data_IF_346274065242
#
_entry.id   IF_346274065242
#
_cell.length_a   1.000
_cell.length_b   1.000
_cell.length_c   1.000
_cell.angle_alpha   90.00
_cell.angle_beta   90.00
_cell.angle_gamma   90.00
#
_symmetry.space_group_name_H-M   'P 1'
#
loop_
_entity.id
_entity.type
_entity.pdbx_description
1 polymer ?
#
# COMPACT_ATOMS: atom_id res chain seq x y z
N UNK A 1 20.67 11.12 23.13
CA UNK A 1 21.69 9.79 23.07
C UNK A 1 21.32 9.49 21.81
N UNK A 2 20.56 9.37 20.82
CA UNK A 2 20.28 8.88 19.65
C UNK A 2 20.89 9.75 18.53
N UNK A 3 20.50 10.76 18.76
CA UNK A 3 20.30 11.90 17.97
C UNK A 3 21.67 12.82 17.96
N UNK A 4 22.66 12.62 19.34
CA UNK A 4 23.91 13.05 19.79
C UNK A 4 25.12 11.98 18.87
N UNK A 5 24.96 10.65 18.74
CA UNK A 5 25.38 9.74 18.32
C UNK A 5 25.83 9.84 17.02
N UNK A 6 24.46 10.09 16.27
CA UNK A 6 24.15 10.47 14.49
C UNK A 6 24.71 11.36 14.41
N UNK A 7 24.53 12.51 14.93
CA UNK A 7 25.58 13.85 15.01
C UNK A 7 27.28 13.70 14.82
N UNK A 8 27.60 12.92 16.03
CA UNK A 8 28.78 12.57 15.72
C UNK A 8 29.51 11.97 15.04
N UNK A 9 28.71 11.00 14.23
CA UNK A 9 29.01 10.20 12.81
C UNK A 9 28.53 10.89 11.42
N UNK A 10 28.05 11.96 12.11
CA UNK A 10 27.91 13.00 10.78
C UNK A 10 29.14 13.97 10.84
N UNK A 11 29.31 14.69 12.01
CA UNK A 11 30.44 15.11 11.77
C UNK A 11 32.22 14.07 11.77
N UNK A 12 32.30 13.55 11.71
CA UNK A 12 33.14 12.31 11.40
C UNK A 12 33.59 12.27 10.10
N UNK A 13 32.45 11.81 9.14
CA UNK A 13 32.23 11.63 7.99
C UNK A 13 32.49 13.02 6.83
N UNK A 14 31.68 14.28 7.87
CA UNK A 14 31.59 15.01 6.29
C UNK A 14 32.25 16.52 7.29
N UNK A 15 33.05 16.36 8.44
CA UNK A 15 34.02 16.82 9.24
C UNK A 15 33.14 18.37 9.60
N UNK A 16 31.78 18.61 9.83
CA UNK A 16 31.21 19.57 10.30
C UNK A 16 29.82 18.86 11.07
N UNK A 17 29.13 19.44 11.83
CA UNK A 17 27.87 18.97 12.37
C UNK A 17 27.13 19.25 11.35
N UNK A 18 25.91 18.60 11.46
CA UNK A 18 24.39 18.60 10.93
C UNK A 18 24.12 19.85 11.22
N UNK A 19 23.05 20.19 10.55
CA UNK A 19 22.34 22.23 10.76
C UNK A 19 20.86 21.25 11.23
N UNK A 20 20.41 20.00 10.46
CA UNK A 20 19.17 19.98 10.93
C UNK A 20 19.21 18.05 11.09
N UNK A 21 18.37 17.26 12.25
CA UNK A 21 18.16 15.92 12.37
C UNK A 21 16.77 15.89 12.52
N UNK A 22 15.69 14.74 11.32
CA UNK A 22 14.59 14.73 11.43
C UNK A 22 14.64 14.03 11.91
N UNK A 23 14.06 13.16 12.63
CA UNK A 23 13.16 11.26 12.37
C UNK A 23 11.70 11.20 11.47
N UNK A 24 12.75 10.10 10.75
CA UNK A 24 11.62 9.47 9.88
C UNK A 24 10.37 9.06 10.15
N UNK A 25 8.97 9.08 9.69
CA UNK A 25 7.79 8.64 9.72
C UNK A 25 8.32 6.81 10.03
N UNK A 26 8.12 6.33 11.17
CA UNK A 26 7.95 4.76 11.30
C UNK A 26 7.74 3.86 10.74
N UNK A 27 8.57 3.17 9.74
CA UNK A 27 7.90 1.98 9.06
C UNK A 27 8.12 0.69 10.31
N UNK A 28 7.13 -0.28 9.40
CA UNK A 28 7.39 -1.37 10.28
C UNK A 28 8.20 -2.22 10.83
N UNK A 29 9.30 -1.65 10.46
CA UNK A 29 10.48 -2.32 11.61
C UNK A 29 10.61 -1.10 12.77
N UNK A 30 11.84 -2.23 13.76
CA UNK A 30 12.33 -1.83 15.33
C UNK A 30 13.28 -0.92 14.50
N UNK A 31 13.86 -0.25 13.99
CA UNK A 31 15.18 0.57 12.86
C UNK A 31 14.16 1.99 13.12
N UNK A 32 15.03 2.68 13.30
CA UNK A 32 14.85 4.47 13.67
C UNK A 32 15.33 5.14 12.47
N UNK A 33 15.06 6.15 11.35
CA UNK A 33 15.39 6.49 10.26
C UNK A 33 15.56 7.92 10.94
N UNK A 34 16.55 9.00 10.45
CA UNK A 34 17.04 9.88 10.81
C UNK A 34 17.26 10.69 9.39
N UNK A 35 16.79 11.87 8.71
CA UNK A 35 17.13 12.54 8.18
C UNK A 35 18.49 13.97 8.53
N UNK A 36 19.74 13.74 8.62
CA UNK A 36 20.67 14.61 9.07
C UNK A 36 20.50 15.53 7.77
N UNK A 37 20.48 16.62 7.88
CA UNK A 37 21.02 17.88 6.56
C UNK A 37 21.95 18.86 7.14
N UNK A 38 22.74 19.25 6.13
CA UNK A 38 23.95 20.44 6.32
C UNK A 38 24.44 20.52 4.56
N UNK A 39 26.01 19.86 5.26
CA UNK A 39 26.89 20.27 3.45
C UNK A 39 26.19 18.85 2.79
N UNK A 40 26.01 18.15 3.04
CA UNK A 40 25.42 16.76 2.69
C UNK A 40 24.18 16.13 2.68
N UNK A 41 22.85 15.85 2.66
CA UNK A 41 21.65 15.18 2.98
C UNK A 41 22.02 13.48 3.10
N UNK A 42 21.89 13.55 4.56
CA UNK A 42 21.96 11.58 4.95
C UNK A 42 21.23 10.91 5.59
N UNK A 43 21.04 9.59 5.80
CA UNK A 43 20.07 8.59 6.21
C UNK A 43 20.97 8.34 7.45
N UNK A 44 20.85 8.86 8.52
CA UNK A 44 21.16 7.72 10.00
C UNK A 44 20.48 7.11 10.42
N UNK A 45 20.77 5.62 10.85
CA UNK A 45 19.72 4.72 10.71
C UNK A 45 20.63 4.20 12.92
N UNK A 46 19.13 4.23 13.82
CA UNK A 46 19.77 3.32 14.66
C UNK A 46 18.88 1.89 14.70
N UNK A 47 19.28 1.06 14.92
CA UNK A 47 18.77 -0.31 14.64
C UNK A 47 19.17 -1.16 16.41
N UNK A 48 18.33 -1.81 17.38
CA UNK A 48 18.80 -2.24 18.27
C UNK A 48 18.95 -3.56 18.16
N UNK A 49 19.07 -4.22 17.22
CA UNK A 49 19.64 -5.81 16.83
C UNK A 49 21.04 -5.53 16.31
N UNK A 50 22.04 -6.18 16.47
CA UNK A 50 23.44 -5.44 16.50
C UNK A 50 23.88 -6.66 15.16
N UNK A 51 22.94 -8.27 15.60
CA UNK A 51 23.10 -8.85 14.42
C UNK A 51 22.14 -8.36 13.16
N UNK A 52 21.08 -7.77 13.29
CA UNK A 52 20.23 -7.36 11.85
C UNK A 52 21.57 -5.95 11.10
N UNK A 53 21.55 -5.30 11.53
CA UNK A 53 22.97 -4.58 11.49
C UNK A 53 24.21 -4.75 10.86
N UNK A 54 25.01 -5.93 11.40
CA UNK A 54 26.14 -6.58 10.44
C UNK A 54 25.39 -7.30 9.45
N UNK A 55 23.91 -7.66 9.51
CA UNK A 55 23.85 -8.67 8.29
C UNK A 55 23.35 -7.58 7.79
N UNK A 56 23.01 -6.43 7.68
CA UNK A 56 22.59 -5.04 6.47
C UNK A 56 23.73 -4.71 6.13
N UNK A 57 24.90 -4.36 6.76
CA UNK A 57 26.18 -4.00 6.42
C UNK A 57 27.06 -4.73 5.82
N UNK A 58 26.92 -5.96 5.95
CA UNK A 58 27.84 -6.83 4.86
C UNK A 58 26.92 -6.88 3.20
N UNK A 59 25.93 -7.30 3.48
CA UNK A 59 25.23 -7.03 2.26
C UNK A 59 25.03 -5.73 1.19
N UNK A 60 25.20 -4.55 1.87
CA UNK A 60 25.15 -3.62 1.55
C UNK A 60 27.14 -3.27 0.84
N UNK A 61 27.63 -3.71 1.62
CA UNK A 61 29.01 -3.22 0.54
C UNK A 61 29.28 -4.66 -0.28
N UNK A 62 28.59 -5.51 -0.01
CA UNK A 62 28.74 -6.65 -0.92
C UNK A 62 27.84 -6.70 -2.52
N UNK A 63 26.52 -5.95 -2.03
CA UNK A 63 26.04 -5.13 -3.23
C UNK A 63 26.28 -4.16 -4.06
N UNK A 64 27.11 -3.30 -3.03
CA UNK A 64 27.73 -2.68 -3.95
C UNK A 64 28.97 -2.66 -4.70
N UNK A 65 29.71 -3.66 -4.02
CA UNK A 65 31.00 -3.83 -5.19
C UNK A 65 30.26 -5.06 -6.42
N UNK A 66 29.00 -5.30 -6.43
CA UNK A 66 28.40 -5.38 -7.46
C UNK A 66 28.10 -5.18 -8.65
N UNK A 67 27.98 -3.25 -7.76
CA UNK A 67 27.53 -2.30 -8.85
C UNK A 67 25.81 -2.55 -8.56
N UNK A 68 25.28 -3.43 -7.89
CA UNK A 68 23.56 -3.09 -7.72
C UNK A 68 23.33 -1.89 -6.73
N UNK A 69 21.91 -1.48 -7.39
CA UNK A 69 21.54 -0.10 -7.04
C UNK A 69 20.91 0.12 -5.31
N UNK A 70 21.90 0.28 -4.20
CA UNK A 70 21.71 -0.12 -2.99
C UNK A 70 22.43 1.24 -2.11
N UNK A 71 21.45 1.66 -1.01
CA UNK A 71 22.17 2.66 -0.81
C UNK A 71 23.54 2.57 -0.03
N UNK A 72 24.88 3.33 -0.44
CA UNK A 72 26.00 3.54 0.29
C UNK A 72 26.13 3.45 1.95
N UNK A 73 26.41 2.78 2.52
CA UNK A 73 27.25 2.87 3.76
C UNK A 73 28.27 3.83 3.94
N UNK A 74 28.39 5.08 4.74
CA UNK A 74 29.21 5.76 4.63
C UNK A 74 30.42 5.51 5.86
N UNK A 75 29.31 5.63 7.15
CA UNK A 75 30.10 5.77 8.17
C UNK A 75 29.43 4.87 9.08
N UNK A 76 29.84 4.31 9.65
CA UNK A 76 29.67 2.80 11.14
C UNK A 76 30.21 3.28 12.18
N UNK A 77 29.06 3.10 13.55
CA UNK A 77 29.75 3.27 14.74
C UNK A 77 30.55 2.16 15.33
N UNK A 78 30.80 2.48 16.38
CA UNK A 78 31.98 0.76 16.91
C UNK A 78 31.15 0.01 17.46
N UNK A 79 29.96 0.44 17.88
CA UNK A 79 29.34 -0.67 18.18
C UNK A 79 27.79 -1.09 17.25
N UNK A 80 28.23 -0.89 16.16
CA UNK A 80 27.46 -0.99 14.93
C UNK A 80 25.76 -0.95 15.16
N UNK A 81 25.55 -0.31 16.27
CA UNK A 81 23.81 0.14 16.00
C UNK A 81 23.59 1.13 15.40
N UNK A 82 24.46 2.15 15.52
CA UNK A 82 24.43 3.37 14.43
C UNK A 82 24.87 3.30 13.51
N UNK A 83 24.59 3.77 12.00
CA UNK A 83 25.02 3.79 10.71
C UNK A 83 24.92 5.05 9.97
N UNK A 84 25.63 5.91 8.96
CA UNK A 84 25.32 6.80 7.84
C UNK A 84 25.18 6.09 6.72
N UNK A 85 24.14 6.72 5.51
CA UNK A 85 23.93 5.72 4.71
C UNK A 85 23.49 6.74 3.55
N UNK A 86 23.17 6.37 2.25
CA UNK A 86 22.57 7.75 1.09
C UNK A 86 21.57 7.79 1.09
N UNK A 87 21.30 9.54 1.16
CA UNK A 87 19.61 9.64 1.14
C UNK A 87 19.19 9.34 -0.59
N UNK A 88 18.50 9.19 -0.75
CA UNK A 88 17.97 8.38 -1.77
C UNK A 88 16.78 9.28 -2.08
N UNK A 89 16.32 10.09 -1.34
CA UNK A 89 15.23 11.12 -1.57
C UNK A 89 13.91 10.39 -0.55
N UNK A 90 12.61 11.00 -1.19
CA UNK A 90 11.44 10.65 -0.35
C UNK A 90 10.47 9.95 -1.69
N UNK A 91 10.49 9.27 -2.54
CA UNK A 91 10.02 8.50 -3.74
C UNK A 91 10.02 7.10 -3.61
N UNK A 92 8.83 6.80 -3.06
CA UNK A 92 8.65 4.95 -3.06
C UNK A 92 8.04 4.74 -3.97
N UNK A 93 8.64 3.97 -5.04
CA UNK A 93 7.70 2.94 -6.20
C UNK A 93 6.20 2.88 -5.73
N UNK A 94 5.96 2.53 -4.52
CA UNK A 94 4.88 2.17 -4.59
C UNK A 94 3.79 3.92 -3.95
N UNK A 95 4.36 5.30 -4.04
CA UNK A 95 3.52 6.14 -4.43
C UNK A 95 4.13 6.87 -6.02
N UNK A 96 4.91 6.51 -6.62
CA UNK A 96 4.97 6.79 -8.02
C UNK A 96 3.86 5.78 -8.47
N UNK A 97 3.38 4.90 -8.41
CA UNK A 97 2.36 4.05 -8.97
C UNK A 97 1.07 4.28 -8.44
N UNK A 98 1.24 5.60 -7.77
CA UNK A 98 -0.24 5.17 -6.88
C UNK A 98 -1.68 5.28 -7.61
N UNK A 99 -1.49 6.27 -9.08
CA UNK A 99 -2.69 6.25 -10.28
C UNK A 99 -2.95 5.40 -10.55
N UNK A 100 -2.43 4.17 -11.31
CA UNK A 100 -2.40 2.97 -11.46
C UNK A 100 -3.29 2.17 -10.38
N UNK A 101 -2.26 2.50 -9.21
CA UNK A 101 -3.13 1.37 -8.15
C UNK A 101 -4.56 1.91 -7.56
N UNK A 102 -4.90 3.36 -7.74
CA UNK A 102 -6.44 3.41 -7.61
C UNK A 102 -7.41 3.50 -8.16
N UNK A 103 -6.68 3.86 -9.81
CA UNK A 103 -7.64 3.63 -10.71
C UNK A 103 -8.03 2.72 -11.72
N UNK A 104 -7.27 1.19 -11.33
CA UNK A 104 -6.78 0.41 -12.25
C UNK A 104 -6.30 0.30 -13.38
N UNK A 105 -5.80 1.06 -13.71
CA UNK A 105 -5.06 1.58 -14.70
C UNK A 105 -3.65 2.27 -14.74
N UNK A 106 -2.85 1.79 -15.09
CA UNK A 106 -1.37 2.03 -15.40
C UNK A 106 -1.13 2.92 -16.37
N UNK A 107 -0.40 4.30 -16.08
CA UNK A 107 0.02 4.95 -17.14
C UNK A 107 1.72 4.46 -18.01
N UNK A 108 1.95 4.46 -19.14
CA UNK A 108 3.09 4.19 -19.53
C UNK A 108 4.49 4.52 -18.71
N UNK A 109 4.17 5.66 -18.01
CA UNK A 109 5.82 6.25 -17.03
C UNK A 109 5.68 5.27 -15.78
N UNK A 110 4.37 4.99 -15.16
CA UNK A 110 3.85 4.03 -13.87
C UNK A 110 4.57 2.77 -14.30
N UNK A 111 4.36 2.24 -15.92
CA UNK A 111 4.35 0.27 -15.93
C UNK A 111 5.94 0.62 -16.23
N UNK A 112 6.85 1.63 -17.15
CA UNK A 112 8.05 1.47 -16.76
C UNK A 112 9.10 2.21 -15.93
N UNK A 113 8.44 2.10 -14.26
CA UNK A 113 9.24 2.32 -13.29
C UNK A 113 8.93 0.79 -13.04
N UNK A 114 7.81 0.38 -13.27
CA UNK A 114 7.49 -1.44 -12.67
C UNK A 114 8.72 -2.49 -13.73
N UNK A 115 8.85 -2.24 -15.10
CA UNK A 115 9.72 -2.91 -15.64
C UNK A 115 10.95 -2.71 -15.53
N UNK A 116 11.72 -1.30 -15.18
CA UNK A 116 12.83 -1.06 -14.68
C UNK A 116 13.38 -2.11 -13.30
N UNK A 117 11.93 -1.84 -12.56
CA UNK A 117 12.64 -2.56 -11.20
C UNK A 117 12.36 -3.98 -11.25
N UNK A 118 11.57 -4.85 -12.34
CA UNK A 118 11.37 -6.01 -12.55
C UNK A 118 12.91 -6.40 -13.16
N UNK A 119 13.29 -5.90 -13.77
CA UNK A 119 14.42 -6.16 -15.00
C UNK A 119 15.47 -6.30 -13.50
N UNK A 120 15.77 -5.56 -12.49
CA UNK A 120 16.85 -5.40 -11.71
C UNK A 120 16.69 -6.75 -10.44
N UNK A 121 15.60 -7.35 -10.48
CA UNK A 121 15.11 -8.19 -9.63
C UNK A 121 16.57 -9.54 -9.81
N UNK A 122 16.45 -9.72 -11.38
CA UNK A 122 17.57 -11.26 -11.39
C UNK A 122 18.90 -10.63 -11.12
N UNK A 123 19.43 -9.33 -11.34
CA UNK A 123 20.59 -8.85 -10.89
C UNK A 123 20.88 -9.16 -9.36
N UNK A 124 20.45 -8.71 -8.43
CA UNK A 124 20.43 -9.02 -7.22
C UNK A 124 20.15 -10.30 -6.35
N UNK A 125 19.09 -10.94 -7.03
CA UNK A 125 19.19 -12.59 -7.05
C UNK A 125 20.24 -13.42 -7.24
N UNK A 126 21.05 -12.99 -8.92
CA UNK A 126 22.21 -14.28 -9.29
C UNK A 126 23.39 -13.34 -9.04
N UNK A 127 23.64 -12.42 -9.71
CA UNK A 127 24.99 -11.58 -9.57
C UNK A 127 24.55 -11.07 -8.09
N UNK A 128 24.09 -10.71 -7.47
CA UNK A 128 24.01 -10.56 -6.19
C UNK A 128 24.54 -12.21 -5.07
N UNK A 129 23.96 -13.05 -5.37
CA UNK A 129 24.59 -14.18 -4.75
C UNK A 129 26.00 -14.76 -5.06
N UNK A 130 26.75 -14.53 -6.35
CA UNK A 130 28.02 -14.67 -6.85
C UNK A 130 28.95 -14.05 -5.34
N UNK A 131 29.74 -14.78 -5.22
CA UNK A 131 30.54 -14.78 -4.15
C UNK A 131 29.87 -14.30 -2.78
N UNK A 132 29.07 -14.50 -2.68
CA UNK A 132 28.09 -14.12 -1.41
C UNK A 132 28.40 -14.81 -0.34
N UNK A 133 28.47 -14.61 1.24
CA UNK A 133 28.73 -15.25 2.16
C UNK A 133 27.30 -15.20 2.88
N UNK A 134 27.03 -16.31 2.48
CA UNK A 134 25.20 -16.69 3.26
C UNK A 134 25.35 -16.77 5.00
N UNK A 135 26.46 -17.04 5.25
CA UNK A 135 26.57 -17.32 7.45
C UNK A 135 26.40 -15.91 7.49
N UNK A 136 26.50 -14.69 6.86
CA UNK A 136 26.25 -13.48 7.53
C UNK A 136 24.69 -12.66 7.41
N UNK A 137 23.59 -13.85 6.93
CA UNK A 137 22.44 -13.77 6.86
C UNK A 137 21.51 -13.62 8.60
N UNK A 138 20.79 -12.61 8.50
CA UNK A 138 20.15 -13.09 10.04
C UNK A 138 18.30 -13.36 9.56
N UNK A 139 17.87 -13.63 10.55
CA UNK A 139 18.14 -14.47 11.46
C UNK A 139 18.31 -16.02 10.85
N UNK A 140 18.18 -16.43 9.54
CA UNK A 140 18.54 -17.23 8.97
C UNK A 140 19.43 -17.50 7.97
N UNK A 141 20.61 -18.32 7.20
CA UNK A 141 21.38 -18.14 6.16
C UNK A 141 20.14 -18.99 4.76
N UNK A 142 19.51 -19.48 5.07
CA UNK A 142 19.09 -20.30 4.19
C UNK A 142 17.34 -20.50 3.74
N UNK A 143 16.55 -20.10 2.68
CA UNK A 143 15.09 -20.15 2.84
C UNK A 143 15.13 -22.37 2.97
N UNK A 144 14.29 -22.99 4.31
CA UNK A 144 14.83 -23.74 4.24
C UNK A 144 13.01 -24.86 5.15
N UNK A 145 13.12 -25.97 4.81
CA UNK A 145 11.84 -26.67 6.09
C UNK A 145 11.65 -25.56 6.82
N UNK A 146 12.71 -25.53 8.15
CA UNK A 146 11.95 -24.08 9.15
C UNK A 146 11.47 -23.28 8.55
N UNK A 147 11.95 -22.83 7.93
CA UNK A 147 11.24 -21.23 7.50
C UNK A 147 9.92 -21.18 6.86
N UNK A 148 9.95 -22.33 5.85
CA UNK A 148 8.63 -22.57 5.17
C UNK A 148 7.59 -22.75 6.69
N UNK A 149 8.04 -24.15 6.91
CA UNK A 149 6.66 -24.56 8.32
C UNK A 149 6.60 -22.80 9.67
N UNK A 150 7.55 -22.27 9.53
CA UNK A 150 7.14 -21.20 10.45
C UNK A 150 6.16 -19.86 9.79
N UNK A 151 6.72 -19.72 8.62
CA UNK A 151 5.62 -19.04 7.82
C UNK A 151 4.11 -19.42 7.51
N UNK A 152 4.09 -20.68 7.56
CA UNK A 152 2.58 -21.72 7.56
C UNK A 152 2.06 -21.54 8.76
N UNK A 153 2.76 -22.02 10.03
CA UNK A 153 2.50 -21.80 11.36
C UNK A 153 1.44 -20.38 11.96
N UNK A 154 3.02 -19.50 11.59
CA UNK A 154 1.73 -17.77 11.19
C UNK A 154 0.81 -17.65 10.93
N UNK A 155 0.75 -18.42 9.77
CA UNK A 155 -0.65 -18.25 8.91
C UNK A 155 -1.48 -18.97 9.94
N UNK A 156 -1.17 -19.86 10.15
CA UNK A 156 -2.06 -21.49 10.95
C UNK A 156 -2.69 -20.50 12.13
N UNK A 157 -1.42 -19.79 13.11
CA UNK A 157 -2.07 -19.50 14.18
C UNK A 157 -2.63 -17.70 14.70
N UNK A 158 -2.18 -16.95 13.73
CA UNK A 158 -2.27 -15.85 13.64
C UNK A 158 -3.26 -15.32 12.74
N UNK A 159 -3.51 -16.16 11.60
CA UNK A 159 -4.80 -15.65 11.34
C UNK A 159 -5.86 -17.02 10.66
N UNK A 160 -5.48 -17.90 10.63
CA UNK A 160 -6.56 -18.75 10.02
C UNK A 160 -7.20 -19.24 11.65
N UNK A 161 -6.86 -19.61 12.94
CA UNK A 161 -7.76 -20.18 14.15
C UNK A 161 -8.20 -18.52 14.79
N UNK A 162 -7.81 -17.24 14.06
CA UNK A 162 -8.55 -16.08 14.16
C UNK A 162 -9.81 -16.05 13.81
N UNK A 163 -10.03 -16.77 12.28
CA UNK A 163 -11.40 -16.48 11.63
C UNK A 163 -12.41 -17.47 12.54
N UNK A 164 -11.93 -18.20 13.29
CA UNK A 164 -12.98 -19.19 13.62
C UNK A 164 -13.11 -19.96 12.90
N UNK A 165 -13.05 -20.03 11.71
CA UNK A 165 -12.89 -21.47 11.13
C UNK A 165 -12.67 -22.75 11.34
N UNK A 166 -13.46 -24.08 11.46
CA UNK A 166 -12.72 -24.74 12.24
C UNK A 166 -12.00 -25.86 11.05
N UNK A 167 -11.09 -26.22 11.48
CA UNK A 167 -10.51 -27.48 10.76
C UNK A 167 -9.54 -28.51 11.68
N UNK A 168 -9.18 -29.59 10.66
CA UNK A 168 -8.41 -30.82 11.57
C UNK A 168 -6.53 -30.22 11.19
N UNK A 169 -6.07 -30.30 12.31
CA UNK A 169 -5.00 -29.93 12.38
C UNK A 169 -3.71 -30.48 11.77
N UNK A 170 -4.29 -31.97 12.40
CA UNK A 170 -3.39 -32.80 11.36
C UNK A 170 -2.83 -33.53 9.67
N UNK A 171 -4.45 -33.09 9.41
CA UNK A 171 -4.50 -33.00 7.72
C UNK A 171 -3.74 -32.16 7.16
N UNK A 172 -4.06 -30.57 8.02
CA UNK A 172 -3.52 -28.94 7.91
C UNK A 172 -2.25 -29.05 8.11
N UNK A 173 -1.12 -29.98 8.78
CA UNK A 173 0.50 -30.21 8.91
C UNK A 173 0.33 -30.99 7.98
N UNK A 174 0.17 -31.99 7.51
CA UNK A 174 0.58 -33.09 6.58
C UNK A 174 0.82 -32.13 5.15
N UNK A 175 -0.82 -31.27 4.63
CA UNK A 175 -0.17 -30.62 3.63
C UNK A 175 0.61 -29.49 3.93
N UNK A 176 0.88 -29.13 4.69
CA UNK A 176 2.05 -28.05 4.60
C UNK A 176 3.34 -28.90 4.94
N UNK A 177 3.28 -30.08 5.50
CA UNK A 177 4.92 -30.76 4.83
C UNK A 177 5.21 -31.23 3.31
N UNK A 178 3.63 -31.03 2.69
CA UNK A 178 3.94 -31.51 1.04
C UNK A 178 4.08 -30.10 0.67
N UNK A 179 3.84 -29.18 1.28
CA UNK A 179 4.14 -27.35 0.70
C UNK A 179 5.26 -27.26 0.76
N UNK A 180 5.97 -27.54 2.08
CA UNK A 180 7.30 -27.74 2.44
C UNK A 180 8.44 -28.10 1.27
N UNK A 181 7.80 -29.47 1.12
CA UNK A 181 8.73 -30.14 0.01
C UNK A 181 8.81 -29.67 -1.38
N UNK A 182 7.67 -29.55 -1.74
CA UNK A 182 7.40 -28.70 -3.15
C UNK A 182 7.90 -27.54 -3.33
N UNK A 183 7.68 -26.70 -2.64
CA UNK A 183 9.23 -25.60 -2.45
C UNK A 183 10.19 -25.47 -2.60
N UNK A 184 10.88 -26.51 -1.68
CA UNK A 184 12.38 -26.91 -1.36
C UNK A 184 12.36 -27.73 -2.38
N UNK A 185 11.73 -28.57 -3.52
CA UNK A 185 12.35 -28.96 -4.51
C UNK A 185 13.06 -28.25 -5.59
N UNK A 186 12.86 -26.85 -5.84
CA UNK A 186 13.48 -25.98 -6.45
C UNK A 186 15.28 -25.42 -5.65
N UNK A 187 15.48 -25.42 -7.03
CA UNK A 187 17.25 -24.53 -6.64
C UNK A 187 16.87 -23.58 -6.24
N UNK A 188 17.66 -23.78 -5.00
CA UNK A 188 17.95 -22.27 -4.08
C UNK A 188 19.27 -22.16 -4.06
N UNK A 189 20.49 -21.16 -5.17
CA UNK A 189 21.18 -20.76 -5.72
C UNK A 189 21.55 -19.43 -5.97
N UNK A 190 20.46 -18.67 -5.17
CA UNK A 190 19.80 -17.65 -5.44
C UNK A 190 19.85 -16.42 -4.14
N UNK A 191 20.37 -15.35 -3.99
CA UNK A 191 19.72 -14.87 -3.11
C UNK A 191 18.29 -14.43 -3.06
N UNK A 192 17.92 -14.52 -2.20
CA UNK A 192 16.32 -14.42 -1.96
C UNK A 192 16.50 -13.07 -0.87
N UNK A 193 15.69 -11.96 -1.73
CA UNK A 193 15.34 -10.73 -1.13
C UNK A 193 14.18 -11.05 0.03
N UNK A 194 13.59 -11.81 -0.24
CA UNK A 194 12.33 -11.89 0.85
C UNK A 194 11.07 -11.06 0.74
N UNK A 195 11.58 -10.00 1.10
CA UNK A 195 10.05 -8.95 0.89
C UNK A 195 10.80 -7.64 -0.25
N UNK A 196 10.69 -8.13 -1.09
CA UNK A 196 10.94 -7.28 -2.41
C UNK A 196 9.73 -6.96 -2.81
N UNK A 197 9.15 -6.06 -2.38
CA UNK A 197 7.59 -5.21 -2.66
C UNK A 197 8.06 -3.64 -2.89
N UNK A 198 6.65 -2.79 -3.96
CA UNK A 198 7.07 -1.57 -3.92
C UNK A 198 6.96 -0.84 -2.86
N UNK A 199 7.45 -0.98 -1.47
CA UNK A 199 7.84 0.00 -0.53
C UNK A 199 9.24 -0.10 -0.15
N UNK A 200 9.80 -1.46 -0.55
CA UNK A 200 11.42 -1.14 -0.42
C UNK A 200 12.27 -0.94 -1.68
N UNK A 201 11.68 -0.48 -2.57
CA UNK A 201 12.38 0.23 -3.60
C UNK A 201 11.96 1.93 -3.71
N UNK A 202 13.13 2.73 -4.12
CA UNK A 202 13.16 3.91 -3.79
C UNK A 202 13.29 4.34 -5.16
N UNK A 203 12.91 5.66 -6.01
CA UNK A 203 13.03 5.74 -7.11
C UNK A 203 14.00 7.27 -7.30
N UNK A 204 14.87 7.21 -7.78
CA UNK A 204 15.78 8.30 -7.76
C UNK A 204 16.17 8.17 -9.23
N UNK A 205 16.34 9.78 -9.60
CA UNK A 205 16.18 10.20 -11.20
C UNK A 205 15.77 9.15 -12.02
N UNK A 206 14.68 9.01 -11.81
CA UNK A 206 13.92 7.76 -12.37
C UNK A 206 14.33 6.04 -13.02
N UNK A 207 15.41 6.03 -11.73
CA UNK A 207 15.80 4.64 -11.75
C UNK A 207 15.50 3.80 -10.34
N UNK A 208 15.29 2.60 -10.43
CA UNK A 208 14.87 1.71 -9.02
C UNK A 208 15.82 1.65 -8.13
N UNK A 209 16.22 1.86 -6.90
CA UNK A 209 16.92 1.55 -5.83
C UNK A 209 16.36 0.79 -4.69
N UNK A 210 16.84 -0.14 -4.24
CA UNK A 210 16.80 -1.51 -3.49
C UNK A 210 17.06 -1.12 -1.82
N UNK A 211 16.11 -1.10 -1.15
CA UNK A 211 16.30 -0.76 0.51
C UNK A 211 15.52 -2.02 1.07
N UNK A 212 15.90 -2.10 2.64
CA UNK A 212 15.37 -3.10 3.38
C UNK A 212 15.47 -4.61 2.63
N UNK A 213 17.15 -5.00 2.59
CA UNK A 213 16.87 -6.53 1.82
C UNK A 213 18.07 -7.53 3.25
N UNK A 214 17.95 -6.40 4.80
CA UNK A 214 18.83 -7.20 5.71
C UNK A 214 18.09 -8.72 6.24
N UNK A 215 16.54 -8.96 5.35
CA UNK A 215 16.18 -10.04 5.81
C UNK A 215 16.60 -11.15 4.73
N UNK A 216 16.93 -10.75 3.54
CA UNK A 216 17.43 -11.90 2.51
C UNK A 216 18.60 -13.05 2.84
N UNK A 217 18.46 -14.11 1.89
CA UNK A 217 18.93 -15.03 2.39
C UNK A 217 18.96 -16.24 1.58
N UNK A 218 20.26 -16.99 0.98
CA UNK A 218 19.96 -18.07 0.33
C UNK A 218 18.96 -18.89 -0.14
N UNK A 219 18.22 -18.68 -1.43
CA UNK A 219 16.61 -19.32 -1.55
C UNK A 219 16.60 -19.25 -2.96
N UNK A 220 15.26 -20.01 -3.29
CA UNK A 220 14.36 -19.86 -4.79
C UNK A 220 14.21 -18.61 -5.01
N UNK A 221 14.58 -18.36 -6.56
CA UNK A 221 14.44 -16.96 -7.50
C UNK A 221 13.16 -16.76 -7.46
N UNK A 222 11.76 -17.99 -7.19
CA UNK A 222 10.22 -17.82 -7.74
C UNK A 222 9.65 -16.46 -6.72
N UNK A 223 10.44 -16.82 -4.72
CA UNK A 223 9.88 -16.15 -3.74
C UNK A 223 9.89 -14.96 -4.12
N UNK A 224 10.89 -13.81 -4.62
CA UNK A 224 10.81 -12.41 -4.75
C UNK A 224 9.74 -12.21 -5.59
N UNK A 225 9.88 -12.56 -7.12
CA UNK A 225 8.77 -12.35 -8.03
C UNK A 225 7.04 -12.66 -7.92
N UNK A 226 6.92 -13.62 -7.01
CA UNK A 226 5.71 -13.89 -6.64
C UNK A 226 5.30 -12.90 -5.27
N UNK A 227 6.55 -12.24 -4.38
CA UNK A 227 5.98 -11.28 -3.53
C UNK A 227 5.78 -10.37 -3.59
N UNK A 228 6.32 -9.74 -5.40
CA UNK A 228 6.29 -8.08 -5.60
C UNK A 228 5.10 -8.86 -6.42
N UNK A 229 4.77 -9.16 -7.34
CA UNK A 229 3.69 -9.67 -8.11
C UNK A 229 2.16 -9.80 -7.61
N UNK A 230 2.29 -10.42 -6.32
CA UNK A 230 0.65 -10.31 -5.79
C UNK A 230 0.89 -9.39 -4.64
N UNK A 231 1.49 -8.30 -4.38
CA UNK A 231 1.26 -7.55 -3.31
C UNK A 231 -0.30 -7.14 -3.37
N UNK A 232 -0.85 -7.44 -1.96
CA UNK A 232 -2.46 -6.84 -1.96
C UNK A 232 -2.41 -5.98 -1.87
N UNK A 233 -1.91 -4.94 -2.22
CA UNK A 233 -2.31 -3.52 -1.90
C UNK A 233 -1.92 -2.85 -3.12
N UNK A 234 -1.09 -3.65 -4.03
CA UNK A 234 -0.30 -3.01 -5.01
C UNK A 234 -1.56 -3.46 -6.24
N UNK A 235 -2.45 -4.02 -6.01
CA UNK A 235 -3.48 -4.46 -7.11
C UNK A 235 -3.30 -4.08 -8.60
N UNK A 236 -2.02 -4.91 -8.79
CA UNK A 236 -1.85 -5.39 -10.45
C UNK A 236 -2.73 -6.11 -11.31
N UNK A 237 -3.22 -6.04 -12.19
CA UNK A 237 -4.38 -6.26 -13.31
C UNK A 237 -3.74 -7.43 -13.49
N UNK A 238 -4.38 -8.70 -14.04
CA UNK A 238 -3.43 -9.92 -14.42
C UNK A 238 -2.82 -9.78 -15.58
N UNK A 239 -3.32 -8.60 -16.40
CA UNK A 239 -2.43 -8.41 -18.28
C UNK A 239 -0.85 -7.76 -17.81
N UNK A 240 -1.09 -6.90 -16.56
CA UNK A 240 0.15 -6.24 -16.17
C UNK A 240 0.86 -6.84 -15.21
N UNK A 241 0.44 -8.07 -14.90
CA UNK A 241 1.38 -9.44 -14.11
C UNK A 241 2.07 -10.28 -15.50
N UNK A 242 1.46 -10.34 -15.77
CA UNK A 242 1.60 -11.20 -17.15
C UNK A 242 2.66 -10.55 -17.93
N UNK A 243 2.72 -9.25 -18.19
CA UNK A 243 3.33 -8.39 -18.81
C UNK A 243 5.05 -8.32 -17.78
N UNK A 244 5.04 -7.76 -16.82
CA UNK A 244 5.71 -8.23 -16.07
C UNK A 244 6.87 -9.42 -15.65
N UNK A 245 5.65 -10.25 -15.91
CA UNK A 245 6.84 -11.70 -15.63
C UNK A 245 6.98 -11.65 -17.26
N UNK A 246 6.56 -11.70 -18.26
CA UNK A 246 7.05 -12.19 -19.22
C UNK A 246 8.88 -10.74 -19.32
N UNK A 247 8.66 -10.13 -19.19
CA UNK A 247 9.84 -9.10 -18.54
C UNK A 247 10.68 -9.85 -17.25
N UNK A 248 10.70 -10.08 -16.81
CA UNK A 248 11.00 -10.99 -15.67
C UNK A 248 11.88 -11.96 -15.85
N UNK A 249 11.07 -13.03 -16.75
CA UNK A 249 11.68 -14.13 -17.65
C UNK A 249 12.83 -13.63 -18.82
N UNK A 250 12.33 -12.63 -19.50
CA UNK A 250 13.96 -12.14 -20.17
C UNK A 250 15.05 -11.84 -19.15
N UNK A 251 14.89 -10.67 -18.48
CA UNK A 251 15.74 -10.50 -17.49
C UNK A 251 16.71 -11.78 -16.91
N UNK A 252 15.86 -13.02 -16.76
CA UNK A 252 16.37 -13.93 -15.77
C UNK A 252 17.30 -14.50 -16.80
N UNK A 253 16.57 -14.76 -18.37
CA UNK A 253 17.57 -15.42 -19.13
C UNK A 253 18.90 -15.35 -19.42
N UNK A 254 19.41 -13.66 -18.64
CA UNK A 254 20.59 -13.36 -19.07
C UNK A 254 21.49 -14.53 -18.29
N UNK A 255 20.91 -14.94 -17.14
CA UNK A 255 21.45 -15.73 -15.87
C UNK A 255 21.16 -17.56 -15.94
N UNK A 256 20.35 -17.77 -16.63
CA UNK A 256 19.89 -19.44 -16.58
C UNK A 256 18.63 -19.40 -17.69
N UNK A 257 19.04 -20.36 -18.16
CA UNK A 257 17.57 -21.05 -19.07
C UNK A 257 16.51 -21.12 -18.46
N UNK A 258 15.74 -21.15 -18.85
CA UNK A 258 14.15 -21.09 -18.57
C UNK A 258 12.97 -21.67 -19.45
N UNK A 259 12.57 -22.88 -18.78
CA UNK A 259 11.38 -23.67 -19.06
C UNK A 259 10.29 -22.56 -18.82
N UNK A 260 9.46 -22.45 -19.44
CA UNK A 260 8.23 -21.32 -19.41
C UNK A 260 7.14 -22.28 -18.41
N UNK A 261 6.99 -23.32 -18.98
CA UNK A 261 6.19 -24.67 -18.84
C UNK A 261 6.53 -24.76 -16.69
N UNK A 262 7.58 -25.24 -16.47
CA UNK A 262 8.20 -25.61 -15.56
C UNK A 262 8.36 -24.57 -14.72
N UNK A 263 8.52 -23.29 -15.28
CA UNK A 263 8.73 -22.00 -14.06
C UNK A 263 7.47 -21.92 -14.10
N UNK A 264 6.05 -21.79 -14.11
CA UNK A 264 4.89 -20.92 -14.33
C UNK A 264 4.14 -22.35 -13.43
N UNK A 265 4.43 -23.35 -13.41
CA UNK A 265 4.04 -24.50 -12.51
C UNK A 265 5.25 -24.55 -10.90
N UNK A 266 5.48 -23.87 -10.91
CA UNK A 266 6.51 -23.66 -9.73
C UNK A 266 6.03 -22.60 -9.13
N UNK A 267 6.13 -21.23 -9.85
CA UNK A 267 5.51 -20.37 -9.58
C UNK A 267 4.35 -19.95 -8.90
N UNK A 268 3.36 -20.71 -8.97
CA UNK A 268 2.25 -20.89 -8.48
C UNK A 268 1.76 -21.20 -7.19
N UNK A 269 2.84 -22.25 -6.62
CA UNK A 269 3.30 -22.68 -5.37
C UNK A 269 3.79 -21.48 -4.60
N UNK A 270 4.53 -20.73 -5.05
CA UNK A 270 5.72 -19.66 -4.47
C UNK A 270 4.36 -18.88 -3.85
N UNK A 271 3.43 -18.44 -5.27
CA UNK A 271 2.62 -17.02 -4.99
C UNK A 271 1.09 -17.67 -4.03
N UNK A 272 1.24 -18.83 -3.81
CA UNK A 272 0.05 -19.43 -2.97
C UNK A 272 0.85 -19.51 -1.35
N UNK A 273 1.89 -20.26 -1.49
CA UNK A 273 3.12 -19.92 0.00
C UNK A 273 2.64 -18.29 0.72
N UNK A 274 3.45 -17.47 -0.58
CA UNK A 274 3.52 -15.97 -0.17
C UNK A 274 2.30 -15.14 0.58
N UNK A 275 1.17 -15.69 -0.59
CA UNK A 275 -0.26 -15.38 0.04
C UNK A 275 -0.79 -15.55 1.51
N UNK A 276 -0.06 -17.03 1.62
CA UNK A 276 -0.74 -17.77 3.17
C UNK A 276 0.28 -16.54 4.24
N UNK A 277 1.61 -16.34 3.84
CA UNK A 277 2.61 -15.88 4.54
C UNK A 277 1.91 -14.52 4.87
N UNK A 278 1.66 -13.40 4.02
CA UNK A 278 1.14 -12.28 4.21
C UNK A 278 0.08 -12.47 4.69
N UNK A 279 -1.10 -13.31 4.72
CA UNK A 279 -1.83 -13.45 5.58
C UNK A 279 -1.74 -13.58 7.31
N UNK A 280 -0.38 -14.45 7.10
CA UNK A 280 -0.35 -14.42 8.62
C UNK A 280 0.49 -13.38 9.55
N UNK A 281 0.98 -12.56 8.48
CA UNK A 281 1.46 -11.30 8.93
C UNK A 281 0.94 -10.39 9.43
N UNK A 282 -0.72 -9.78 8.22
CA UNK A 282 -1.87 -9.24 8.63
C UNK A 282 -2.98 -9.56 9.70
N UNK A 283 -2.63 -10.69 10.04
CA UNK A 283 -3.29 -11.53 11.42
C UNK A 283 -2.78 -10.85 12.88
N UNK A 284 -1.91 -11.43 12.48
CA UNK A 284 -0.46 -11.00 13.91
C UNK A 284 -0.32 -9.27 14.01
N UNK A 285 -0.36 -8.62 12.99
CA UNK A 285 -0.17 -6.99 13.05
C UNK A 285 -1.66 -6.51 12.92
N UNK A 286 -2.67 -6.87 12.50
CA UNK A 286 -4.19 -6.50 12.59
C UNK A 286 -4.72 -6.83 14.42
N UNK A 287 -4.54 -8.54 14.46
CA UNK A 287 -5.97 -8.74 15.26
C UNK A 287 -5.07 -8.61 17.19
N UNK A 288 -3.77 -8.49 16.45
CA UNK A 288 -3.01 -9.10 17.94
C UNK A 288 -2.37 -7.74 18.42
N UNK A 289 -1.28 -7.14 17.26
CA UNK A 289 -1.44 -5.90 17.77
C UNK A 289 -1.97 -4.19 17.12
N UNK A 290 -3.18 -5.11 16.87
CA UNK A 290 -4.24 -4.03 16.57
C UNK A 290 -4.17 -2.35 15.98
N UNK A 291 -3.45 -2.61 14.82
CA UNK A 291 -3.08 -2.02 13.75
C UNK A 291 -3.97 -1.76 12.31
N UNK A 292 -4.97 -1.13 12.54
CA UNK A 292 -5.79 -0.71 11.47
C UNK A 292 -5.66 -1.74 9.61
N UNK A 293 -4.39 -0.35 9.30
CA UNK A 293 -4.32 -0.81 8.21
C UNK A 293 -3.68 -2.32 7.61
N UNK A 294 -3.64 -3.17 8.56
CA UNK A 294 -3.34 -4.31 8.04
C UNK A 294 -5.06 -5.28 8.03
N UNK A 295 -5.33 -4.60 8.95
CA UNK A 295 -6.94 -5.74 8.90
C UNK A 295 -7.47 -5.13 7.05
N UNK A 296 -7.03 -3.82 6.91
CA UNK A 296 -7.59 -3.31 5.86
C UNK A 296 -7.05 -3.63 4.49
N UNK A 297 -5.99 -4.35 4.45
CA UNK A 297 -5.32 -5.08 3.81
C UNK A 297 -5.44 -6.37 3.50
N UNK A 298 -6.43 -7.27 4.29
CA UNK A 298 -6.76 -8.65 4.44
C UNK A 298 -7.55 -8.87 3.40
N UNK A 299 -8.64 -8.44 2.92
CA UNK A 299 -9.59 -8.42 1.77
C UNK A 299 -8.84 -8.10 0.13
N UNK A 300 -7.94 -7.86 0.01
CA UNK A 300 -7.51 -7.58 -0.65
C UNK A 300 -6.35 -9.14 -0.89
N UNK A 301 -5.21 -9.61 0.05
CA UNK A 301 -5.08 -10.88 0.24
C UNK A 301 -6.29 -12.24 -0.25
N UNK A 302 -7.20 -11.95 0.36
CA UNK A 302 -8.56 -13.07 0.14
C UNK A 302 -8.67 -12.84 -1.11
N UNK A 303 -8.85 -11.93 -1.81
CA UNK A 303 -9.35 -11.29 -2.81
C UNK A 303 -8.02 -12.28 -4.44
N UNK A 304 -6.71 -11.84 -3.94
CA UNK A 304 -5.71 -13.45 -4.48
C UNK A 304 -5.80 -14.22 -4.77
N UNK A 305 -6.25 -15.03 -3.36
CA UNK A 305 -6.51 -16.22 -2.89
C UNK A 305 -7.48 -16.73 -3.05
N UNK A 306 -8.40 -16.09 -3.66
CA UNK A 306 -10.13 -16.65 -4.97
C UNK A 306 -9.31 -17.10 -6.55
N UNK A 307 -8.75 -15.41 -6.59
CA UNK A 307 -8.05 -15.73 -8.04
C UNK A 307 -7.05 -17.49 -7.94
N UNK A 308 -6.18 -17.70 -7.06
CA UNK A 308 -5.65 -18.59 -6.98
C UNK A 308 -5.86 -19.75 -6.99
N UNK A 309 -6.68 -20.38 -6.08
CA UNK A 309 -7.78 -21.15 -6.00
C UNK A 309 -8.71 -21.62 -7.17
N UNK A 310 -8.71 -20.97 -8.50
CA UNK A 310 -9.64 -21.21 -9.42
C UNK A 310 -8.79 -22.20 -10.17
N UNK A 311 -7.57 -22.27 -9.83
CA UNK A 311 -6.24 -23.47 -10.04
C UNK A 311 -6.75 -24.76 -9.05
N UNK A 312 -6.24 -26.14 -9.44
CA UNK A 312 -6.36 -27.39 -8.79
C UNK A 312 -4.76 -27.47 -7.94
N UNK A 313 -4.61 -27.34 -6.33
CA UNK A 313 -3.38 -28.19 -6.17
C UNK A 313 -2.95 -29.45 -5.57
N UNK A 314 -3.00 -30.36 -6.59
CA UNK A 314 -3.74 -31.78 -6.09
C UNK A 314 -2.41 -31.99 -5.32
N UNK A 315 -1.27 -31.33 -4.68
CA UNK A 315 -0.26 -32.38 -3.94
C UNK A 315 -0.95 -31.71 -2.45
N UNK A 316 -1.69 -30.85 -2.57
CA UNK A 316 -1.99 -30.36 -0.68
C UNK A 316 -3.54 -30.40 -0.94
N UNK A 317 -4.72 -30.99 -1.19
CA UNK A 317 -6.06 -31.44 -0.91
C UNK A 317 -6.75 -30.56 0.05
N UNK A 318 -6.41 -30.61 1.19
CA UNK A 318 -7.15 -30.33 2.26
C UNK A 318 -6.87 -28.88 2.66
N UNK A 319 -5.51 -28.38 2.79
CA UNK A 319 -5.43 -26.96 2.74
C UNK A 319 -6.15 -26.31 1.77
N UNK A 320 -5.98 -26.89 0.47
CA UNK A 320 -7.16 -25.93 -0.11
C UNK A 320 -8.60 -25.79 -0.37
N UNK A 321 -9.13 -27.04 0.32
CA UNK A 321 -10.24 -26.88 0.91
C UNK A 321 -10.62 -26.01 2.19
N UNK A 322 -9.78 -26.10 3.03
CA UNK A 322 -9.96 -24.84 4.06
C UNK A 322 -10.00 -23.64 3.50
N UNK A 323 -8.68 -23.18 2.38
CA UNK A 323 -8.51 -22.16 1.99
C UNK A 323 -9.72 -21.32 1.17
N UNK A 324 -10.74 -22.51 0.62
CA UNK A 324 -11.84 -21.53 -0.20
C UNK A 324 -13.08 -21.72 1.05
N UNK A 325 -12.79 -22.61 1.83
CA UNK A 325 -13.82 -22.33 3.15
C UNK A 325 -13.55 -21.11 3.81
N UNK A 326 -12.09 -20.63 3.52
CA UNK A 326 -12.10 -19.57 4.40
C UNK A 326 -12.27 -17.84 4.03
N UNK A 327 -12.18 -17.87 2.19
CA UNK A 327 -12.54 -17.44 1.66
C UNK A 327 -14.10 -17.24 1.33
N UNK A 328 -14.75 -17.82 1.53
CA UNK A 328 -16.55 -18.05 1.50
C UNK A 328 -17.08 -17.36 2.62
N UNK A 329 -16.24 -17.35 4.04
CA UNK A 329 -16.44 -16.62 5.16
C UNK A 329 -17.32 -14.90 4.80
N UNK A 330 -18.28 -15.07 5.68
CA UNK A 330 -19.59 -13.53 5.76
C UNK A 330 -18.79 -12.49 5.76
N UNK A 331 -17.71 -12.81 6.71
CA UNK A 331 -16.81 -11.46 7.04
C UNK A 331 -15.99 -11.29 6.05
N UNK A 332 -15.36 -12.05 4.69
CA UNK A 332 -14.66 -11.69 3.82
C UNK A 332 -15.79 -11.21 2.52
N UNK A 333 -16.40 -11.94 2.63
CA UNK A 333 -17.90 -11.76 1.20
C UNK A 333 -18.40 -9.96 1.36
N UNK A 334 -18.83 -9.64 2.86
CA UNK A 334 -19.63 -8.62 3.25
C UNK A 334 -18.24 -7.40 2.83
N UNK A 335 -17.31 -7.37 3.23
CA UNK A 335 -15.74 -6.83 2.88
C UNK A 335 -15.85 -5.87 1.88
N UNK A 336 -16.03 -7.31 0.44
CA UNK A 336 -16.05 -6.57 -0.71
C UNK A 336 -17.04 -5.47 -1.49
N UNK A 337 -18.48 -5.35 -0.44
CA UNK A 337 -19.74 -4.88 -0.86
C UNK A 337 -19.60 -3.92 0.13
N UNK A 338 -18.72 -3.41 1.06
CA UNK A 338 -18.12 -2.59 1.73
C UNK A 338 -17.25 -1.42 1.67
N UNK A 339 -16.94 -1.60 0.62
CA UNK A 339 -15.26 -0.91 0.12
C UNK A 339 -15.10 0.23 -0.97
N UNK A 340 -16.39 0.10 -1.29
CA UNK A 340 -16.60 1.77 -2.35
C UNK A 340 -17.22 2.53 -1.35
N UNK A 341 -16.06 3.27 -1.19
CA UNK A 341 -16.38 4.58 -0.66
C UNK A 341 -17.51 5.12 -0.92
N UNK A 342 -18.58 5.61 0.02
CA UNK A 342 -19.83 6.17 -0.41
C UNK A 342 -19.43 7.70 0.17
N UNK A 343 -19.47 8.90 -0.78
CA UNK A 343 -19.65 10.05 -0.20
C UNK A 343 -20.85 10.65 0.00
N UNK A 344 -21.47 10.70 1.08
CA UNK A 344 -22.94 11.26 1.06
C UNK A 344 -22.72 13.12 1.56
N UNK A 345 -23.40 13.66 -0.16
CA UNK A 345 -23.87 14.84 -0.08
C UNK A 345 -25.37 15.82 0.26
N UNK A 346 -24.48 16.56 1.32
CA UNK A 346 -25.93 17.16 1.60
C UNK A 346 -26.06 18.76 2.09
N UNK A 347 -27.53 19.17 1.37
CA UNK A 347 -27.45 20.59 1.54
C UNK A 347 -28.55 20.91 2.72
N UNK A 348 -28.40 21.46 3.37
CA UNK A 348 -29.22 22.54 4.57
C UNK A 348 -29.58 23.94 4.81
N UNK A 349 -30.33 23.90 5.66
CA UNK A 349 -30.84 25.17 6.21
C UNK A 349 -30.19 25.15 7.65
N UNK A 350 -29.29 26.31 8.26
CA UNK A 350 -28.47 26.09 9.29
C UNK A 350 -30.16 26.74 10.47
N UNK A 351 -31.01 26.78 9.67
CA UNK A 351 -32.14 27.42 10.81
C UNK A 351 -33.44 25.89 11.30
N UNK A 352 -32.49 24.93 10.41
CA UNK A 352 -33.25 23.98 10.54
C UNK A 352 -31.91 22.81 11.48
N UNK A 353 -31.18 23.10 11.76
CA UNK A 353 -30.00 22.48 12.35
C UNK A 353 -28.88 21.45 11.57
N UNK A 354 -27.65 21.45 11.56
CA UNK A 354 -26.97 20.61 11.18
C UNK A 354 -26.95 19.27 10.84
N UNK A 355 -26.99 18.46 9.38
CA UNK A 355 -27.39 17.23 9.67
C UNK A 355 -26.63 16.29 10.47
N UNK A 356 -26.68 15.20 11.31
CA UNK A 356 -26.51 14.50 11.56
C UNK A 356 -25.76 13.02 11.16
N UNK A 357 -24.96 12.30 11.32
CA UNK A 357 -24.31 11.37 10.37
C UNK A 357 -24.92 10.79 11.09
N UNK A 358 -25.60 9.84 10.03
CA UNK A 358 -26.53 8.23 10.55
C UNK A 358 -25.14 6.87 10.58
N UNK A 359 -23.97 7.07 10.09
CA UNK A 359 -22.98 5.85 10.27
C UNK A 359 -22.45 5.59 11.33
N UNK A 360 -22.57 6.58 12.25
CA UNK A 360 -21.93 6.54 13.74
C UNK A 360 -20.19 6.72 13.61
N UNK A 361 -19.81 7.75 12.36
CA UNK A 361 -18.32 7.91 12.31
C UNK A 361 -18.09 9.38 13.48
N UNK A 362 -19.21 9.60 13.44
CA UNK A 362 -19.06 11.68 14.07
C UNK A 362 -19.39 12.55 13.26
N UNK A 363 -19.71 12.52 12.06
CA UNK A 363 -19.34 14.07 11.26
C UNK A 363 -18.62 13.63 10.02
N UNK A 364 -18.29 14.87 9.45
CA UNK A 364 -17.24 15.02 8.06
C UNK A 364 -17.10 16.48 7.71
N UNK A 365 -17.22 17.28 6.93
CA UNK A 365 -17.70 18.51 6.62
C UNK A 365 -18.86 19.41 6.29
N UNK A 366 -18.76 20.41 7.39
CA UNK A 366 -19.93 21.10 7.53
C UNK A 366 -19.03 22.55 6.63
N UNK A 367 -19.41 23.24 5.12
CA UNK A 367 -19.41 24.28 4.89
C UNK A 367 -20.22 25.31 4.71
N UNK A 368 -19.91 26.51 5.53
CA UNK A 368 -20.92 27.31 5.55
C UNK A 368 -20.89 28.71 4.49
N UNK A 369 -22.11 28.39 3.31
CA UNK A 369 -22.58 29.41 2.45
C UNK A 369 -22.63 30.53 2.56
N UNK A 370 -22.45 30.94 3.92
CA UNK A 370 -23.34 32.06 3.91
C UNK A 370 -22.18 33.44 3.92
N UNK A 371 -21.20 33.43 3.37
CA UNK A 371 -20.59 34.19 3.02
C UNK A 371 -20.71 34.86 1.49
N UNK A 372 -20.97 34.00 0.82
CA UNK A 372 -21.20 33.51 -0.73
C UNK A 372 -22.60 34.78 -0.67
N UNK A 373 -22.78 35.85 -1.80
CA UNK A 373 -23.64 36.69 -1.83
C UNK A 373 -24.93 35.78 -2.11
N UNK A 374 -26.17 36.15 -1.22
CA UNK A 374 -27.58 35.71 -1.40
C UNK A 374 -28.31 35.90 -2.54
N UNK A 375 -28.87 35.33 -3.36
CA UNK A 375 -29.96 35.28 -4.57
C UNK A 375 -31.16 35.72 -4.16
N UNK A 376 -31.61 34.99 -2.53
CA UNK A 376 -32.75 35.31 -2.04
C UNK A 376 -32.75 36.42 -1.29
N UNK A 377 -32.01 37.53 -1.27
CA UNK A 377 -32.72 39.27 -1.06
C UNK A 377 -33.00 39.43 -1.86
N UNK A 378 -33.36 38.78 -2.87
CA UNK A 378 -34.35 39.76 -4.21
C UNK A 378 -35.39 38.92 -4.40
N UNK A 379 -36.29 39.25 -4.24
CA UNK A 379 -37.58 38.52 -4.62
C UNK A 379 -37.99 37.80 -5.94
N UNK A 380 -37.72 38.12 -7.15
CA UNK A 380 -37.73 37.70 -8.18
C UNK A 380 -36.49 36.56 -8.20
N UNK A 381 -35.97 36.29 -7.20
CA UNK A 381 -35.08 34.76 -6.82
C UNK A 381 -35.97 33.90 -6.11
N UNK A 382 -36.71 34.34 -5.14
CA UNK A 382 -36.97 33.68 -4.01
C UNK A 382 -37.94 32.20 -4.41
N UNK A 383 -38.39 32.19 -5.64
CA UNK A 383 -39.64 31.10 -5.88
C UNK A 383 -37.98 29.43 -6.42
N UNK A 384 -37.32 29.74 -6.85
CA UNK A 384 -36.29 29.24 -7.91
C UNK A 384 -34.93 28.45 -6.49
N UNK A 385 -34.51 27.65 -6.97
CA UNK A 385 -33.75 26.91 -6.28
C UNK A 385 -32.24 27.04 -6.47
N UNK A 386 -30.93 26.73 -5.86
CA UNK A 386 -29.66 26.36 -6.38
C UNK A 386 -29.60 25.25 -7.52
N UNK A 387 -30.57 25.08 -7.70
CA UNK A 387 -30.39 24.11 -9.30
C UNK A 387 -31.16 24.58 -10.73
N UNK A 388 -32.11 25.60 -10.08
CA UNK A 388 -32.69 26.39 -11.25
C UNK A 388 -31.33 27.27 -12.01
N UNK A 389 -31.86 27.71 -13.23
CA UNK A 389 -30.97 28.33 -14.50
C UNK A 389 -30.45 29.93 -13.79
N UNK A 390 -31.53 30.56 -13.29
CA UNK A 390 -31.70 31.93 -13.03
C UNK A 390 -30.59 32.32 -11.34
N UNK A 391 -30.79 30.90 -10.69
CA UNK A 391 -30.07 30.92 -9.35
C UNK A 391 -28.69 30.53 -9.89
N UNK A 392 -28.50 29.77 -10.62
CA UNK A 392 -26.89 29.15 -11.44
C UNK A 392 -26.49 30.39 -11.80
N UNK A 393 -27.38 31.07 -12.97
CA UNK A 393 -26.25 31.77 -13.47
C UNK A 393 -26.26 33.23 -12.63
N UNK A 394 -27.02 33.97 -11.47
CA UNK A 394 -26.67 34.65 -10.34
C UNK A 394 -25.47 34.32 -9.55
N UNK A 395 -25.29 33.14 -9.32
CA UNK A 395 -24.18 32.99 -8.62
C UNK A 395 -22.56 32.93 -9.35
N UNK A 396 -22.85 32.21 -10.35
CA UNK A 396 -21.71 32.21 -11.55
C UNK A 396 -20.65 33.88 -12.38
N UNK A 397 -22.32 34.29 -12.39
CA UNK A 397 -22.03 36.08 -12.62
C UNK A 397 -21.60 36.77 -11.59
N UNK A 398 -21.70 36.91 -10.22
CA UNK A 398 -21.13 37.45 -9.02
C UNK A 398 -19.80 36.64 -9.01
N UNK A 399 -19.63 35.09 -9.17
CA UNK A 399 -18.54 35.05 -9.23
C UNK A 399 -17.59 34.49 -7.84
N UNK A 400 -18.45 34.77 -6.76
CA UNK A 400 -17.70 34.41 -4.84
C UNK A 400 -17.73 33.07 -4.93
N UNK A 401 -18.73 32.91 -5.84
CA UNK A 401 -18.94 31.05 -5.69
C UNK A 401 -18.07 30.01 -5.76
N UNK A 402 -16.82 30.70 -6.71
CA UNK A 402 -15.98 29.88 -7.48
C UNK A 402 -14.61 29.64 -6.47
N UNK A 403 -14.29 30.76 -5.80
CA UNK A 403 -13.05 30.55 -5.09
C UNK A 403 -13.31 29.73 -3.29
N UNK A 404 -15.10 29.75 -3.42
CA UNK A 404 -15.48 28.79 -1.93
C UNK A 404 -15.38 27.31 -2.32
N UNK A 405 -15.86 27.56 -3.90
CA UNK A 405 -15.75 25.78 -3.94
C UNK A 405 -14.35 25.28 -4.22
N UNK A 406 -13.57 26.05 -4.98
CA UNK A 406 -12.57 25.20 -4.74
C UNK A 406 -11.56 25.11 -4.06
N UNK A 407 -11.62 26.17 -2.83
CA UNK A 407 -11.44 25.91 -1.22
C UNK A 407 -11.71 24.35 -0.80
N UNK A 408 -12.75 24.60 -0.64
CA UNK A 408 -14.35 22.69 -0.57
C UNK A 408 -13.40 21.56 -0.72
N UNK A 409 -13.07 21.92 -2.23
CA UNK A 409 -12.83 21.17 -2.82
C UNK A 409 -11.32 20.40 -3.16
N UNK A 410 -10.51 21.23 -2.37
CA UNK A 410 -8.92 20.83 -2.32
C UNK A 410 -9.48 20.30 -1.08
N UNK A 411 -10.21 20.14 0.38
CA UNK A 411 -9.80 19.98 1.07
C UNK A 411 -10.75 18.72 1.45
N UNK A 412 -11.93 18.50 0.48
CA UNK A 412 -12.35 17.40 0.86
C UNK A 412 -12.26 16.30 -0.02
N UNK A 413 -11.07 16.67 -1.49
CA UNK A 413 -10.97 15.64 -2.34
C UNK A 413 -9.27 14.95 -1.36
N UNK A 414 -8.80 15.40 -0.63
CA UNK A 414 -7.79 15.09 0.17
C UNK A 414 -8.13 14.34 0.88
N UNK A 415 -9.28 14.10 1.34
CA UNK A 415 -9.79 12.96 2.44
C UNK A 415 -10.28 12.29 1.59
N UNK A 416 -10.98 12.56 0.55
CA UNK A 416 -11.29 11.42 0.21
C UNK A 416 -10.08 10.58 -0.96
N UNK A 417 -9.30 11.01 -1.22
CA UNK A 417 -8.11 10.67 -1.55
C UNK A 417 -7.51 9.33 -0.68
N UNK A 418 -7.26 10.19 1.31
CA UNK A 418 -6.62 9.44 2.30
C UNK A 418 -8.10 8.35 1.92
N UNK A 419 -9.21 8.41 2.41
CA UNK A 419 -10.14 7.72 2.76
C UNK A 419 -10.43 6.16 1.73
N UNK A 420 -10.00 6.66 0.39
CA UNK A 420 -9.73 5.71 -0.10
C UNK A 420 -8.95 4.40 0.01
N UNK A 421 -7.38 5.16 -0.06
CA UNK A 421 -6.32 4.59 0.56
C UNK A 421 -6.85 3.76 1.53
N UNK A 422 -7.45 4.17 2.61
CA UNK A 422 -7.52 3.71 4.00
C UNK A 422 -8.76 2.57 4.03
N UNK A 423 -9.50 2.24 2.99
CA UNK A 423 -10.40 1.71 2.77
C UNK A 423 -11.91 2.14 3.49
N UNK A 424 -11.70 3.18 4.01
CA UNK A 424 -13.40 3.48 4.73
C UNK A 424 -14.55 3.66 3.59
N UNK A 425 -15.50 3.18 4.16
CA UNK A 425 -16.73 3.09 3.48
C UNK A 425 -17.91 3.92 3.19
N UNK A 426 -17.56 5.15 3.93
CA UNK A 426 -18.25 7.05 4.29
C UNK A 426 -17.49 7.63 4.93
N UNK A 427 -18.33 8.58 4.58
CA UNK A 427 -17.71 10.38 4.23
C UNK A 427 -19.28 11.36 3.83
N UNK A 428 -19.01 11.79 4.99
CA UNK A 428 -20.41 12.95 4.85
C UNK A 428 -19.89 14.13 5.00
N UNK A 429 -20.43 15.09 3.39
CA UNK A 429 -20.18 16.25 3.66
C UNK A 429 -21.40 17.46 3.31
N UNK A 430 -21.38 18.37 3.83
CA UNK A 430 -22.62 19.11 3.97
C UNK A 430 -22.21 20.22 3.92
N UNK A 431 -22.97 21.76 3.06
CA UNK A 431 -23.44 22.62 2.86
C UNK A 431 -24.22 23.63 2.74
N UNK A 432 -24.24 24.47 3.93
CA UNK A 432 -25.35 25.08 4.91
C UNK A 432 -25.52 26.52 4.72
N UNK A 433 -26.32 26.86 4.11
CA UNK A 433 -26.82 28.41 4.05
C UNK A 433 -28.08 28.85 4.50
N UNK A 434 -28.52 29.94 4.71
CA UNK A 434 -29.73 30.59 5.71
C UNK A 434 -30.93 29.60 6.04
N UNK A 435 -31.40 29.57 4.87
CA UNK A 435 -32.91 28.94 3.97
C UNK A 435 -32.69 27.49 3.46
N UNK A 436 -31.35 26.64 3.02
CA UNK A 436 -31.17 25.65 2.72
C UNK A 436 -31.67 25.50 0.79
N UNK A 437 -32.07 26.79 0.13
CA UNK A 437 -32.79 26.84 -0.96
C UNK A 437 -31.71 27.29 -2.21
N UNK A 438 -30.75 27.79 -2.27
CA UNK A 438 -29.79 28.69 -3.41
C UNK A 438 -28.52 27.71 -2.99
N UNK A 439 -27.63 28.80 -2.46
CA UNK A 439 -25.91 28.67 -2.70
C UNK A 439 -26.01 27.28 -1.59
N UNK A 440 -26.11 26.49 -0.61
CA UNK A 440 -25.66 25.43 -0.22
C UNK A 440 -25.84 24.01 -1.49
N UNK A 441 -27.56 24.19 -1.82
CA UNK A 441 -28.26 23.39 -3.22
C UNK A 441 -27.17 23.26 -4.36
N UNK A 442 -26.67 24.60 -4.91
CA UNK A 442 -25.67 25.09 -6.05
C UNK A 442 -24.05 24.36 -5.16
N UNK A 443 -23.85 24.68 -4.37
CA UNK A 443 -22.63 23.89 -3.82
C UNK A 443 -22.47 22.39 -3.68
N UNK A 444 -23.27 21.47 -3.35
CA UNK A 444 -23.66 20.63 -2.65
C UNK A 444 -23.78 19.27 -4.29
N UNK A 445 -24.61 19.84 -4.91
CA UNK A 445 -24.58 19.58 -6.03
C UNK A 445 -23.40 19.58 -6.90
N UNK A 446 -22.67 20.66 -7.27
CA UNK A 446 -21.40 20.59 -7.85
C UNK A 446 -20.50 19.81 -6.83
N UNK A 447 -20.53 19.87 -6.06
CA UNK A 447 -19.57 18.82 -5.17
C UNK A 447 -20.07 17.32 -5.09
N UNK A 448 -20.83 17.25 -5.16
CA UNK A 448 -21.38 15.61 -5.57
C UNK A 448 -20.99 15.00 -7.17
N UNK A 449 -21.25 15.82 -7.90
CA UNK A 449 -21.10 15.71 -9.56
C UNK A 449 -19.25 15.58 -9.63
N UNK A 450 -18.50 16.77 -9.07
CA UNK A 450 -17.44 16.83 -9.24
C UNK A 450 -16.42 15.10 -8.24
N UNK A 451 -16.97 15.08 -7.18
CA UNK A 451 -16.22 13.89 -6.92
C UNK A 451 -16.61 12.43 -7.28
N UNK A 452 -17.52 12.49 -8.01
CA UNK A 452 -18.18 11.41 -8.28
C UNK A 452 -17.25 11.29 -9.88
N UNK A 453 -17.06 12.32 -10.67
CA UNK A 453 -16.27 12.73 -11.82
C UNK A 453 -14.97 12.65 -11.71
N UNK A 454 -14.07 12.60 -10.62
CA UNK A 454 -12.63 13.13 -10.40
C UNK A 454 -12.42 11.49 -9.82
N UNK A 455 -12.97 10.78 -9.08
CA UNK A 455 -12.63 9.77 -7.91
C UNK A 455 -13.52 8.47 -8.43
N UNK A 456 -14.01 8.73 -9.39
CA UNK A 456 -15.50 7.49 -9.32
C UNK A 456 -16.18 7.03 -8.61
N UNK A 457 -16.32 7.73 -7.08
CA UNK A 457 -16.96 7.07 -6.08
C UNK A 457 -18.21 7.31 -6.06
N UNK A 458 -18.72 6.34 -5.48
CA UNK A 458 -20.27 6.18 -5.20
C UNK A 458 -20.68 7.88 -4.33
N UNK A 459 -21.87 8.24 -4.71
CA UNK A 459 -22.35 9.98 -4.08
C UNK A 459 -23.49 9.84 -3.70
N UNK A 460 -23.89 9.96 -2.51
CA UNK A 460 -25.13 10.41 -2.42
C UNK A 460 -25.42 11.34 -2.10
N UNK A 461 -26.21 12.14 -3.13
CA UNK A 461 -26.83 13.61 -2.75
C UNK A 461 -27.93 13.63 -2.82
N UNK A 462 -27.70 14.39 -1.28
CA UNK A 462 -29.35 14.86 -0.22
C UNK A 462 -29.66 16.70 -0.23
N UNK A 463 -30.63 17.26 -1.39
CA UNK A 463 -31.43 18.24 -0.82
C UNK A 463 -32.54 18.33 -0.12
N UNK A 464 -32.23 18.14 1.39
CA UNK A 464 -33.12 17.96 2.82
C UNK A 464 -33.95 19.20 2.86
N UNK A 465 -34.03 20.64 2.02
CA UNK A 465 -35.00 21.37 2.20
C UNK A 465 -35.85 21.55 0.82
N UNK A 466 -35.53 20.53 -0.22
CA UNK A 466 -36.04 20.14 -1.25
C UNK A 466 -36.75 18.91 -1.41
N UNK A 467 -36.13 17.56 -0.67
CA UNK A 467 -36.75 16.41 -0.22
C UNK A 467 -36.51 16.14 -2.02
N UNK A 468 -34.75 16.13 -2.03
CA UNK A 468 -34.82 15.83 -3.42
C UNK A 468 -33.54 14.60 -2.93
N UNK A 469 -33.58 13.20 -3.16
CA UNK A 469 -32.51 12.83 -3.12
C UNK A 469 -31.70 12.43 -4.79
N UNK A 470 -30.09 11.79 -4.86
CA UNK A 470 -29.92 11.44 -6.10
C UNK A 470 -28.59 10.61 -5.55
N UNK A 471 -28.45 9.60 -6.84
CA UNK A 471 -27.15 8.65 -6.54
C UNK A 471 -26.38 8.75 -7.85
N UNK A 472 -25.21 9.07 -7.80
CA UNK A 472 -24.39 9.01 -8.60
C UNK A 472 -23.58 7.90 -8.40
N UNK A 473 -23.70 6.82 -9.11
CA UNK A 473 -23.07 5.20 -9.14
C UNK A 473 -21.69 5.36 -8.83
N UNK A 474 -21.31 4.47 -8.79
CA UNK A 474 -19.14 4.06 -8.70
C UNK A 474 -19.26 4.06 -10.10
N UNK A 475 -18.11 4.76 -10.69
CA UNK A 475 -17.36 4.56 -11.86
C UNK A 475 -16.61 3.02 -11.99
N UNK A 476 -16.67 2.11 -12.34
CA UNK A 476 -15.53 0.81 -12.50
C UNK A 476 -14.27 1.32 -13.48
#
# INVERSE_FOLDING_TARGET
MITENLQKLYQQYTGVMAEEIIEMPASGSNRRYFRLTGVQSLIGVYGTSKEENEAFLYMAEHFKKKNLPVPQVLCVSEDKLFYLQEDLGDTLLFHAIEKGRITNSFSEEEKELLRKTIRLLPAIQFAGADGFDFSHCYPQAEFNRRSVLWDLNYFKYCFLKATGLEFQENRLEDDFQKMSDVLLHSSSDTFMYRDFQSRNVMIKDGEPWLIDFQGGRKGPFYYDIASFLWQAKAKYPESLRDELLDEYIKAVSKYKTIDRIHFFSQLRHFVLFRTLQVLGAYGFRGYFEKKPHFIQSVPFAIENLRQLLREDYPEYPYLCAVLRELTELKQFKDDLKKRQLTVKVMSFAYKKGIPNDPTGNGGGFVFDCRAVNNPGKYERYKPFTGLDAPIIKFLEDDGEIFPFLENAYALVDASVKRYMERGFSNLMVCFGCTGGQHRSVYSAQHMAEHLNKKFGVKVELIHREQNIEQTFDAKN
#
